data_IF_653874018488
#
_entry.id   IF_653874018488
#
_cell.length_a   1.000
_cell.length_b   1.000
_cell.length_c   1.000
_cell.angle_alpha   90.00
_cell.angle_beta   90.00
_cell.angle_gamma   90.00
#
_symmetry.space_group_name_H-M   'P 1'
#
loop_
_entity.id
_entity.type
_entity.pdbx_description
1 polymer ?
#
# COMPACT_ATOMS: atom_id res chain seq x y z
N UNK A 1 18.49 27.15 32.06
CA UNK A 1 19.95 26.33 31.67
C UNK A 1 19.29 24.90 31.67
N UNK A 2 19.34 24.54 30.11
CA UNK A 2 18.27 22.96 29.43
C UNK A 2 18.90 21.99 29.71
N UNK A 3 17.46 21.19 30.59
CA UNK A 3 18.02 20.14 31.55
C UNK A 3 18.74 19.14 30.90
N UNK A 4 19.88 18.86 31.11
CA UNK A 4 20.62 17.64 30.53
C UNK A 4 19.60 16.54 29.81
N UNK A 5 19.11 15.79 29.14
CA UNK A 5 18.46 14.63 28.71
C UNK A 5 19.64 13.81 28.42
N UNK A 6 19.30 12.55 29.23
CA UNK A 6 20.01 11.37 28.99
C UNK A 6 19.39 10.26 27.73
N UNK A 7 20.29 10.78 26.72
CA UNK A 7 19.11 9.59 25.73
C UNK A 7 19.60 8.32 25.44
N UNK A 8 19.01 7.34 26.16
CA UNK A 8 19.25 5.76 25.85
C UNK A 8 18.93 5.25 24.29
N UNK A 9 19.82 4.97 24.48
CA UNK A 9 19.54 4.55 22.69
C UNK A 9 18.22 2.90 22.88
N UNK A 10 17.57 2.62 21.76
CA UNK A 10 17.23 1.48 21.16
C UNK A 10 17.61 1.01 20.93
N UNK A 11 18.49 -0.25 20.94
CA UNK A 11 19.37 -1.25 20.21
C UNK A 11 18.50 -2.33 19.76
N UNK A 12 17.87 -2.66 20.17
CA UNK A 12 16.57 -3.56 19.82
C UNK A 12 15.92 -3.18 18.67
N UNK A 13 15.54 -2.00 18.66
CA UNK A 13 15.21 -1.28 17.60
C UNK A 13 15.90 -0.99 16.11
N UNK A 14 17.13 -0.60 16.89
CA UNK A 14 17.98 -0.53 15.60
C UNK A 14 18.08 -1.80 14.73
N UNK A 15 18.66 -2.74 15.29
CA UNK A 15 18.71 -4.09 14.77
C UNK A 15 17.65 -4.68 13.94
N UNK A 16 15.99 -4.34 14.69
CA UNK A 16 14.83 -4.19 13.51
C UNK A 16 14.54 -3.80 12.68
N UNK A 17 15.41 -2.01 12.85
CA UNK A 17 15.20 -1.87 11.25
C UNK A 17 16.34 -2.27 10.56
N UNK A 18 17.74 -2.25 10.86
CA UNK A 18 18.31 -2.71 10.36
C UNK A 18 18.19 -3.99 9.34
N UNK A 19 17.39 -4.89 10.18
CA UNK A 19 17.05 -5.89 9.84
C UNK A 19 15.66 -6.21 8.56
N UNK A 20 14.96 -4.87 9.18
CA UNK A 20 13.59 -4.57 8.02
C UNK A 20 13.98 -3.81 7.00
N UNK A 21 15.71 -4.18 6.40
CA UNK A 21 15.60 -3.50 5.34
C UNK A 21 16.62 -2.35 5.49
N UNK A 22 17.00 -1.15 5.92
CA UNK A 22 17.58 -0.05 6.81
C UNK A 22 19.30 -0.41 7.28
N UNK A 23 19.87 -1.19 7.17
CA UNK A 23 21.34 -1.86 7.19
C UNK A 23 22.35 -0.95 7.26
N UNK A 24 22.25 0.08 5.93
CA UNK A 24 22.86 1.41 5.75
C UNK A 24 22.61 2.65 6.71
N UNK A 25 22.02 2.76 7.93
CA UNK A 25 22.03 3.61 8.61
C UNK A 25 22.70 3.79 9.27
N UNK A 26 23.61 3.05 9.26
CA UNK A 26 24.71 3.60 10.42
C UNK A 26 26.11 4.11 9.93
N UNK A 27 25.81 4.21 8.32
CA UNK A 27 27.03 4.46 7.50
C UNK A 27 26.66 6.51 7.36
N UNK A 28 25.28 6.92 7.88
CA UNK A 28 25.09 8.28 7.50
C UNK A 28 25.81 9.26 8.86
N UNK A 29 26.65 10.19 8.39
CA UNK A 29 27.37 10.97 8.86
C UNK A 29 26.67 12.76 8.77
N UNK A 30 25.26 12.76 8.73
CA UNK A 30 24.73 13.53 8.66
C UNK A 30 25.12 15.03 8.09
N UNK A 31 25.48 14.69 6.93
CA UNK A 31 26.08 15.57 5.79
C UNK A 31 24.86 16.82 4.92
N UNK A 32 23.39 16.21 5.35
CA UNK A 32 22.18 16.90 4.59
C UNK A 32 21.96 16.75 3.24
N UNK A 33 22.87 16.37 2.64
CA UNK A 33 22.69 16.15 1.42
C UNK A 33 21.10 15.79 0.60
N UNK A 34 20.79 14.63 1.64
CA UNK A 34 19.19 14.34 1.32
C UNK A 34 18.17 15.40 1.96
N UNK A 35 18.22 16.33 2.58
CA UNK A 35 17.71 16.91 2.81
C UNK A 35 17.24 17.93 1.82
N UNK A 36 18.49 18.57 1.24
CA UNK A 36 18.68 19.89 -0.07
C UNK A 36 18.70 18.66 -1.38
N UNK A 37 18.22 17.43 -1.56
CA UNK A 37 17.75 17.17 -2.79
C UNK A 37 16.43 16.44 -3.22
N UNK A 38 15.81 16.60 -1.69
CA UNK A 38 14.05 16.27 -1.52
C UNK A 38 13.42 17.43 -1.67
N UNK A 39 12.58 17.41 -2.73
CA UNK A 39 11.91 18.31 -3.15
C UNK A 39 10.93 19.05 -2.07
N UNK A 40 10.24 17.55 -1.12
CA UNK A 40 9.08 17.07 -0.19
C UNK A 40 9.89 17.72 1.26
N UNK A 41 10.49 17.72 1.03
CA UNK A 41 11.47 18.59 2.81
C UNK A 41 11.13 19.88 2.72
N UNK A 42 10.38 20.49 4.12
CA UNK A 42 9.85 21.23 4.66
C UNK A 42 11.35 22.03 5.13
N UNK A 43 11.43 23.25 5.08
CA UNK A 43 12.11 24.33 5.05
C UNK A 43 12.72 24.26 6.81
N UNK A 44 11.78 24.06 7.89
CA UNK A 44 11.82 24.15 9.22
C UNK A 44 11.64 23.05 9.30
N UNK A 45 11.83 22.01 9.08
CA UNK A 45 11.57 20.59 9.31
C UNK A 45 12.24 19.47 8.60
N UNK A 46 13.66 20.20 8.72
CA UNK A 46 13.97 19.18 7.11
C UNK A 46 13.65 17.57 7.20
N UNK A 47 13.84 16.64 6.15
CA UNK A 47 13.73 15.66 5.77
C UNK A 47 14.27 15.09 5.05
N UNK A 48 14.91 13.83 4.60
CA UNK A 48 14.83 12.48 5.55
C UNK A 48 16.26 13.01 6.62
N UNK A 49 17.15 13.57 6.82
CA UNK A 49 18.23 14.21 7.50
C UNK A 49 17.99 13.91 8.99
N UNK A 50 16.95 14.10 9.64
CA UNK A 50 16.43 14.41 10.85
C UNK A 50 16.22 12.94 11.13
N UNK A 51 15.46 12.25 10.47
CA UNK A 51 14.73 10.68 10.70
C UNK A 51 16.31 9.29 10.36
N UNK A 52 17.36 9.81 9.71
CA UNK A 52 18.61 9.12 9.93
C UNK A 52 19.30 9.26 11.13
N UNK A 53 18.99 10.28 11.29
CA UNK A 53 20.00 10.52 13.07
C UNK A 53 19.17 10.00 14.19
N UNK A 54 17.76 10.22 14.47
CA UNK A 54 16.91 9.57 15.34
C UNK A 54 17.04 8.15 15.05
N UNK A 55 16.72 7.20 13.83
CA UNK A 55 16.75 5.57 13.37
C UNK A 55 18.48 5.19 14.35
N UNK A 56 19.84 6.29 13.87
CA UNK A 56 20.77 5.90 14.19
C UNK A 56 21.11 5.63 16.28
N UNK A 57 20.59 6.85 16.76
CA UNK A 57 20.60 6.79 18.11
C UNK A 57 19.01 5.72 18.75
N UNK A 58 18.30 5.25 17.89
CA UNK A 58 17.30 4.15 18.16
C UNK A 58 16.25 5.38 19.17
N UNK A 59 15.94 6.36 18.62
CA UNK A 59 15.06 7.40 19.56
C UNK A 59 13.66 6.95 18.60
N UNK A 60 12.86 5.71 19.00
CA UNK A 60 11.63 5.37 18.79
C UNK A 60 10.32 5.98 18.71
N UNK A 61 10.56 6.77 20.15
CA UNK A 61 9.52 7.31 20.47
C UNK A 61 9.07 8.53 19.90
N UNK A 62 10.34 9.28 19.00
CA UNK A 62 10.30 10.53 18.16
C UNK A 62 10.13 10.12 16.96
N UNK A 63 10.55 9.12 16.12
CA UNK A 63 10.05 8.24 14.56
C UNK A 63 8.90 8.10 14.71
N UNK A 64 8.32 7.44 15.60
CA UNK A 64 7.16 6.89 15.50
C UNK A 64 5.88 7.79 15.63
N UNK A 65 5.90 8.97 16.49
CA UNK A 65 5.44 9.84 16.33
C UNK A 65 5.48 11.20 15.65
N UNK A 66 6.66 10.99 14.44
CA UNK A 66 6.85 12.06 13.35
C UNK A 66 5.97 11.76 12.16
N UNK A 67 5.27 12.65 11.68
CA UNK A 67 4.12 12.81 10.71
C UNK A 67 5.28 12.58 9.68
N UNK A 68 6.30 13.39 9.58
CA UNK A 68 7.53 13.50 7.68
C UNK A 68 8.10 12.21 7.89
N UNK A 69 7.67 10.83 8.15
CA UNK A 69 8.00 9.51 8.22
C UNK A 69 6.86 9.32 6.70
N UNK A 70 6.50 9.89 6.72
CA UNK A 70 4.93 9.24 5.85
C UNK A 70 5.04 10.43 4.39
N UNK A 71 5.47 11.69 4.70
CA UNK A 71 5.72 12.12 3.32
C UNK A 71 6.96 11.74 2.23
N UNK A 72 7.87 10.74 2.67
CA UNK A 72 8.68 9.94 1.98
C UNK A 72 7.87 9.47 0.81
N UNK A 73 7.87 9.24 -0.38
CA UNK A 73 7.46 8.15 -1.54
C UNK A 73 8.27 7.39 -1.81
N UNK A 74 9.51 7.44 -1.27
CA UNK A 74 10.63 5.92 -2.00
C UNK A 74 11.20 6.55 -3.24
N UNK A 75 11.74 7.54 -3.87
CA UNK A 75 12.04 7.95 -5.12
C UNK A 75 13.48 7.86 -5.38
N UNK A 76 14.24 7.42 -3.98
CA UNK A 76 15.79 7.03 -4.29
C UNK A 76 16.28 8.19 -4.40
N UNK A 77 16.25 9.16 -5.07
CA UNK A 77 17.24 10.07 -5.25
C UNK A 77 18.34 10.41 -4.19
N UNK A 78 17.71 10.37 -2.73
CA UNK A 78 18.29 10.68 -1.32
C UNK A 78 19.45 9.46 -1.72
N UNK A 79 18.75 8.69 -2.01
CA UNK A 79 19.97 6.88 -1.82
C UNK A 79 20.67 7.36 -2.90
N UNK A 80 20.44 7.31 -4.15
CA UNK A 80 21.41 7.83 -5.34
C UNK A 80 22.50 9.25 -5.02
N UNK A 81 22.07 10.36 -4.41
CA UNK A 81 23.14 11.21 -3.60
C UNK A 81 23.64 11.32 -2.70
N UNK A 82 23.79 10.03 -2.01
CA UNK A 82 24.31 9.96 -0.83
C UNK A 82 25.57 9.42 -0.81
N UNK A 83 26.84 10.29 -0.59
CA UNK A 83 28.44 10.48 -0.73
C UNK A 83 28.75 9.36 0.39
N UNK A 84 28.26 8.58 1.46
CA UNK A 84 28.20 7.85 1.83
C UNK A 84 27.61 6.32 1.73
N UNK A 85 26.96 5.95 0.69
CA UNK A 85 25.80 5.45 0.60
C UNK A 85 24.92 4.66 1.55
N UNK A 86 24.65 6.14 2.57
CA UNK A 86 24.06 5.30 3.76
C UNK A 86 22.42 5.38 2.96
N UNK A 87 21.67 5.23 2.01
CA UNK A 87 20.81 4.93 1.69
C UNK A 87 18.94 5.71 2.07
N UNK A 88 19.30 6.71 2.62
CA UNK A 88 18.23 7.15 3.27
C UNK A 88 16.57 7.07 2.88
N UNK A 89 16.47 6.30 1.40
CA UNK A 89 15.26 6.67 0.68
C UNK A 89 14.46 4.79 1.76
N UNK A 90 15.57 4.05 1.67
CA UNK A 90 15.52 2.67 2.01
C UNK A 90 15.13 2.64 3.82
N UNK A 91 16.25 3.09 4.13
CA UNK A 91 15.86 3.40 6.09
C UNK A 91 14.51 4.05 6.09
N UNK A 92 14.32 4.95 5.64
CA UNK A 92 12.74 5.52 5.70
C UNK A 92 11.39 4.35 5.27
N UNK A 93 11.72 3.57 4.49
CA UNK A 93 11.39 2.63 4.38
C UNK A 93 11.14 1.49 5.05
N UNK A 94 12.08 0.98 5.84
CA UNK A 94 12.43 0.44 6.77
C UNK A 94 11.89 0.73 8.11
N UNK A 95 11.62 2.19 8.22
CA UNK A 95 10.90 3.03 9.32
C UNK A 95 9.26 2.97 9.14
N UNK A 96 9.23 2.90 8.17
CA UNK A 96 7.67 2.84 8.32
C UNK A 96 7.13 1.55 8.28
N UNK A 97 7.81 0.57 8.04
CA UNK A 97 7.09 -1.11 8.17
C UNK A 97 7.57 -1.26 9.96
N UNK A 98 8.65 -0.66 10.40
CA UNK A 98 8.40 -1.05 12.03
C UNK A 98 7.20 -0.01 12.20
N UNK A 99 6.69 1.36 11.81
CA UNK A 99 5.43 1.87 12.09
C UNK A 99 4.18 1.27 11.92
N UNK A 100 3.82 0.48 10.67
CA UNK A 100 3.16 -0.52 10.49
C UNK A 100 3.15 -1.49 11.63
N UNK A 101 3.89 -1.89 12.09
CA UNK A 101 3.87 -3.57 12.94
C UNK A 101 3.92 -2.67 14.40
N UNK A 102 3.76 -1.04 14.72
CA UNK A 102 3.58 -0.82 15.96
C UNK A 102 2.23 -0.41 16.02
N UNK A 103 1.72 -0.03 14.91
CA UNK A 103 0.47 0.53 14.82
C UNK A 103 -0.54 -1.17 14.65
N UNK A 104 -0.22 -1.76 14.12
CA UNK A 104 -1.01 -3.40 14.02
C UNK A 104 -2.07 -3.60 14.56
N UNK A 105 -3.51 -4.20 14.65
CA UNK A 105 -4.06 -4.83 15.63
C UNK A 105 -4.83 -5.91 15.39
N UNK A 106 -4.31 -6.92 15.78
CA UNK A 106 -3.32 -7.47 16.68
C UNK A 106 -2.28 -7.56 16.28
N UNK A 107 -1.22 -7.14 17.31
CA UNK A 107 0.23 -6.85 17.01
C UNK A 107 0.66 -7.43 16.81
N UNK A 108 0.54 -9.22 17.02
CA UNK A 108 1.41 -10.23 16.67
C UNK A 108 1.49 -9.95 14.43
N UNK A 109 0.01 -9.96 14.22
CA UNK A 109 -0.47 -10.59 12.91
C UNK A 109 0.49 -9.34 12.32
N UNK A 110 1.25 -7.81 12.81
CA UNK A 110 2.21 -7.01 12.28
C UNK A 110 3.72 -7.77 12.56
N UNK A 111 3.96 -8.35 12.96
CA UNK A 111 5.04 -9.11 12.95
C UNK A 111 5.50 -10.24 12.14
N UNK A 112 3.81 -10.92 11.98
CA UNK A 112 3.62 -12.29 11.47
C UNK A 112 3.88 -11.72 9.79
N UNK A 113 3.35 -10.91 8.97
CA UNK A 113 3.17 -10.89 7.71
C UNK A 113 4.11 -9.86 7.10
N UNK A 114 5.57 -9.07 8.27
CA UNK A 114 6.13 -8.85 8.18
C UNK A 114 7.29 -9.65 8.27
N UNK A 115 7.34 -10.78 8.59
CA UNK A 115 8.24 -11.88 8.16
C UNK A 115 8.13 -12.80 7.24
N UNK A 116 9.53 -12.96 6.18
CA UNK A 116 9.53 -13.58 4.57
C UNK A 116 9.46 -15.57 5.47
N UNK A 117 9.34 -16.00 6.71
CA UNK A 117 9.31 -17.61 7.28
C UNK A 117 8.28 -17.49 7.36
N UNK A 118 7.07 -16.84 7.50
CA UNK A 118 5.51 -16.57 7.90
C UNK A 118 4.93 -17.14 6.79
N UNK A 119 5.52 -16.62 5.21
CA UNK A 119 5.00 -16.91 4.07
C UNK A 119 3.94 -18.63 3.70
N UNK A 120 4.73 -19.43 4.24
CA UNK A 120 3.72 -21.14 4.00
C UNK A 120 2.10 -20.89 4.61
N UNK A 121 2.58 -20.27 6.05
CA UNK A 121 1.60 -20.35 6.80
C UNK A 121 0.32 -19.25 6.42
N UNK A 122 0.96 -18.02 6.26
CA UNK A 122 0.20 -16.91 5.58
C UNK A 122 -0.85 -18.05 4.07
N UNK A 123 -0.50 -18.17 3.59
CA UNK A 123 -1.02 -18.89 2.47
C UNK A 123 -2.04 -20.16 2.87
N UNK A 124 -1.28 -21.03 3.84
CA UNK A 124 -2.09 -22.08 4.79
C UNK A 124 -3.25 -21.93 5.21
N UNK A 125 -3.36 -20.68 5.43
CA UNK A 125 -4.70 -20.26 6.30
C UNK A 125 -5.70 -20.01 5.31
N UNK A 126 -6.25 -19.28 4.07
CA UNK A 126 -6.72 -19.58 3.17
C UNK A 126 -7.08 -20.66 2.48
N UNK A 127 -5.63 -21.36 1.73
CA UNK A 127 -6.30 -22.81 1.21
C UNK A 127 -6.34 -23.89 2.41
N UNK A 128 -6.46 -23.98 3.34
CA UNK A 128 -7.20 -24.82 3.85
C UNK A 128 -9.17 -24.20 4.19
N UNK A 129 -9.38 -23.12 4.28
CA UNK A 129 -10.45 -22.32 4.40
C UNK A 129 -11.09 -23.24 3.31
N UNK A 130 -10.55 -22.82 2.25
CA UNK A 130 -11.23 -22.92 0.73
C UNK A 130 -11.52 -24.01 0.36
N UNK A 131 -9.94 -25.13 1.05
CA UNK A 131 -10.42 -26.62 0.91
C UNK A 131 -11.97 -27.16 1.79
N UNK A 132 -11.94 -26.83 2.74
CA UNK A 132 -12.94 -27.27 3.56
C UNK A 132 -14.45 -26.77 3.03
N UNK A 133 -14.18 -25.71 2.25
CA UNK A 133 -15.66 -24.61 1.96
C UNK A 133 -15.69 -25.85 0.59
N UNK A 134 -14.63 -26.15 -0.03
CA UNK A 134 -15.17 -27.35 -1.36
C UNK A 134 -15.50 -28.43 -1.26
N UNK A 135 -15.09 -29.21 0.21
CA UNK A 135 -15.01 -30.53 0.52
C UNK A 135 -16.49 -30.58 1.16
N UNK A 136 -16.71 -29.63 1.95
CA UNK A 136 -17.74 -29.32 3.53
C UNK A 136 -18.98 -28.80 2.66
N UNK A 137 -18.62 -27.76 2.14
CA UNK A 137 -19.88 -27.01 1.95
C UNK A 137 -21.08 -27.45 1.27
N UNK A 138 -22.54 -27.38 1.35
CA UNK A 138 -23.29 -27.76 0.77
C UNK A 138 -23.29 -27.14 -0.56
N UNK A 139 -23.07 -28.03 -1.54
CA UNK A 139 -23.04 -27.93 -3.48
C UNK A 139 -24.65 -27.07 -3.89
N UNK A 140 -24.40 -26.01 -4.90
CA UNK A 140 -25.54 -25.57 -4.98
C UNK A 140 -26.21 -26.74 -6.46
N UNK A 141 -27.49 -26.09 -7.02
CA UNK A 141 -27.96 -26.80 -7.93
C UNK A 141 -27.12 -27.28 -9.18
N UNK A 142 -27.12 -28.58 -9.56
CA UNK A 142 -26.19 -28.82 -10.76
C UNK A 142 -26.90 -27.76 -11.83
N UNK A 143 -26.52 -26.51 -12.66
CA UNK A 143 -26.44 -26.16 -13.66
C UNK A 143 -26.04 -26.75 -15.30
N UNK A 144 -27.15 -26.04 -16.29
CA UNK A 144 -26.43 -27.33 -17.38
C UNK A 144 -25.22 -26.04 -17.72
N UNK A 145 -24.73 -25.22 -17.62
CA UNK A 145 -23.27 -24.54 -17.43
C UNK A 145 -22.46 -24.68 -16.38
N UNK A 146 -21.29 -24.51 -16.58
CA UNK A 146 -20.05 -24.53 -15.26
C UNK A 146 -20.38 -23.29 -14.59
N UNK A 147 -20.58 -23.13 -13.63
CA UNK A 147 -20.36 -21.98 -12.70
C UNK A 147 -20.11 -22.25 -11.03
N UNK A 148 -19.08 -20.89 -10.94
CA UNK A 148 -18.68 -21.33 -9.73
C UNK A 148 -18.85 -21.64 -8.42
N UNK A 149 -20.17 -20.90 -8.52
CA UNK A 149 -21.05 -21.53 -7.25
C UNK A 149 -21.46 -23.19 -7.06
N UNK A 150 -21.29 -24.01 -8.05
CA UNK A 150 -21.18 -25.45 -8.03
C UNK A 150 -20.04 -25.89 -7.31
N UNK A 151 -19.16 -25.46 -6.86
CA UNK A 151 -18.13 -25.59 -5.60
C UNK A 151 -17.79 -24.68 -4.58
N UNK A 152 -17.97 -23.45 -4.47
CA UNK A 152 -18.36 -22.77 -3.58
C UNK A 152 -19.27 -21.69 -3.58
N UNK A 153 -20.39 -22.29 -2.86
CA UNK A 153 -21.37 -21.66 -2.56
C UNK A 153 -21.25 -19.99 -2.24
N UNK A 154 -21.94 -19.04 -3.40
CA UNK A 154 -21.84 -17.76 -3.07
C UNK A 154 -22.21 -17.15 -1.64
N UNK A 155 -23.45 -17.39 -1.02
CA UNK A 155 -23.44 -17.48 0.42
C UNK A 155 -22.78 -17.15 1.62
N UNK A 156 -22.04 -18.36 1.78
CA UNK A 156 -21.05 -19.18 2.49
C UNK A 156 -19.63 -17.82 1.80
N UNK A 157 -19.10 -17.56 1.01
CA UNK A 157 -18.00 -17.15 0.28
C UNK A 157 -18.49 -15.25 0.49
N UNK A 158 -19.50 -14.71 0.37
CA UNK A 158 -20.18 -13.48 0.91
C UNK A 158 -19.95 -13.67 2.67
N UNK A 159 -20.71 -14.04 2.87
CA UNK A 159 -20.36 -13.93 4.56
C UNK A 159 -18.91 -14.41 5.22
N UNK A 160 -18.01 -15.31 3.83
CA UNK A 160 -16.92 -15.22 4.91
C UNK A 160 -15.67 -13.79 4.91
N UNK A 161 -16.34 -12.94 3.54
CA UNK A 161 -15.80 -12.04 3.07
C UNK A 161 -16.22 -10.68 3.65
N UNK A 162 -17.52 -10.59 3.85
CA UNK A 162 -17.97 -9.77 4.72
C UNK A 162 -17.13 -9.79 5.89
N UNK A 163 -17.45 -10.70 6.64
CA UNK A 163 -16.88 -10.73 8.34
C UNK A 163 -15.36 -10.86 8.24
N UNK A 164 -14.44 -11.39 7.07
CA UNK A 164 -12.84 -10.77 7.32
C UNK A 164 -12.90 -9.24 6.63
N UNK A 165 -13.59 -8.68 6.07
CA UNK A 165 -13.65 -7.33 5.47
C UNK A 165 -14.02 -6.13 7.21
N UNK A 166 -15.18 -6.97 7.73
CA UNK A 166 -15.75 -6.13 9.50
C UNK A 166 -14.24 -6.24 10.05
N UNK A 167 -13.54 -7.15 10.01
CA UNK A 167 -12.65 -7.27 11.21
C UNK A 167 -11.18 -6.58 10.22
N UNK A 168 -10.75 -6.37 9.41
CA UNK A 168 -10.02 -5.60 8.74
C UNK A 168 -10.20 -4.14 8.83
N UNK A 169 -11.44 -3.34 8.77
CA UNK A 169 -11.71 -2.35 9.16
C UNK A 169 -11.97 -2.30 10.59
N UNK A 170 -11.94 -2.76 11.56
CA UNK A 170 -11.77 -2.82 12.64
C UNK A 170 -10.12 -2.66 13.11
N UNK A 171 -9.22 -3.36 12.62
CA UNK A 171 -7.86 -3.43 12.43
C UNK A 171 -7.31 -2.36 11.64
N UNK A 172 -7.92 -1.31 10.89
CA UNK A 172 -7.58 -0.10 10.05
C UNK A 172 -8.22 0.27 11.39
N UNK A 173 -9.52 1.07 11.89
CA UNK A 173 -9.91 1.93 12.76
C UNK A 173 -8.89 1.98 14.24
N UNK A 174 -8.78 1.04 14.65
CA UNK A 174 -7.60 0.81 15.73
C UNK A 174 -6.33 0.88 15.73
N UNK A 175 -5.61 0.48 14.71
CA UNK A 175 -4.52 1.30 14.23
C UNK A 175 -4.35 2.45 13.97
N UNK A 176 -5.64 3.30 13.03
CA UNK A 176 -4.97 4.87 12.96
C UNK A 176 -5.48 5.59 14.16
N UNK A 177 -6.15 4.89 15.20
CA UNK A 177 -6.15 5.65 16.49
C UNK A 177 -5.15 5.45 17.35
N UNK A 178 -4.39 4.50 17.20
CA UNK A 178 -3.02 4.43 18.39
C UNK A 178 -1.65 5.37 16.90
N UNK A 179 -2.01 5.17 15.63
CA UNK A 179 -1.40 6.77 15.14
C UNK A 179 -1.76 7.82 15.31
N UNK A 180 -3.01 8.38 15.23
CA UNK A 180 -3.11 9.61 15.98
C UNK A 180 -2.46 9.96 16.98
N UNK A 181 -2.89 8.94 17.81
CA UNK A 181 -2.31 9.37 19.32
C UNK A 181 -1.36 9.47 19.66
N UNK A 182 -0.40 8.42 18.87
CA UNK A 182 0.91 8.63 19.00
C UNK A 182 1.89 10.41 18.29
N UNK A 183 0.68 10.36 17.09
CA UNK A 183 1.19 11.47 16.51
C UNK A 183 1.18 13.12 17.18
N UNK A 184 0.25 12.61 17.99
CA UNK A 184 -0.21 14.20 19.31
C UNK A 184 0.70 13.65 20.10
N UNK A 185 1.25 12.99 20.80
CA UNK A 185 2.01 12.74 21.61
C UNK A 185 3.29 13.49 20.94
N UNK A 186 3.69 13.49 19.76
CA UNK A 186 4.95 14.29 19.37
C UNK A 186 4.53 15.41 18.78
N UNK A 187 3.83 16.28 19.10
CA UNK A 187 3.39 17.18 19.21
C UNK A 187 2.45 18.19 17.94
N UNK A 188 1.56 16.63 17.18
CA UNK A 188 0.87 17.39 16.14
C UNK A 188 -0.17 18.30 16.28
N UNK A 189 -0.85 18.78 15.63
CA UNK A 189 -1.71 19.93 16.06
C UNK A 189 -2.61 19.75 15.80
N UNK A 190 -2.61 19.23 14.13
CA UNK A 190 -3.46 19.42 12.85
C UNK A 190 -4.74 18.47 12.92
N UNK A 191 -5.92 19.70 12.56
CA UNK A 191 -6.97 19.56 12.79
C UNK A 191 -7.73 18.26 11.54
N UNK A 192 -7.81 16.95 11.86
CA UNK A 192 -7.39 15.89 10.88
C UNK A 192 -8.90 15.87 10.20
N UNK A 193 -9.79 16.13 10.78
CA UNK A 193 -11.29 16.22 9.90
C UNK A 193 -11.26 17.51 8.78
N UNK A 194 -10.28 18.32 9.13
CA UNK A 194 -10.05 19.58 7.68
C UNK A 194 -8.95 19.18 7.15
N UNK A 195 -7.99 18.36 7.57
CA UNK A 195 -6.81 18.48 6.87
C UNK A 195 -7.29 16.89 6.25
N UNK A 196 -8.13 15.95 6.18
CA UNK A 196 -8.68 15.27 5.46
C UNK A 196 -9.05 15.27 4.15
N UNK A 197 -9.82 15.94 3.55
CA UNK A 197 -10.44 16.21 2.26
C UNK A 197 -9.17 16.48 1.52
N UNK A 198 -8.10 17.54 1.83
CA UNK A 198 -7.06 17.86 0.80
C UNK A 198 -6.45 17.09 0.83
N UNK A 199 -5.73 16.03 1.55
CA UNK A 199 -4.97 14.49 1.81
C UNK A 199 -5.43 13.82 0.51
N UNK A 200 -6.76 13.70 0.99
CA UNK A 200 -7.61 12.59 -0.14
C UNK A 200 -7.00 13.02 -1.41
N UNK A 201 -7.64 14.22 -1.85
CA UNK A 201 -7.33 15.07 -3.02
C UNK A 201 -5.52 15.20 -3.41
N UNK A 202 -4.78 15.13 -2.71
CA UNK A 202 -3.48 15.34 -3.25
C UNK A 202 -2.53 13.63 -3.92
N UNK A 203 -3.71 12.69 -2.79
CA UNK A 203 -3.50 11.03 -3.06
C UNK A 203 -3.52 10.54 -4.11
N UNK A 204 -5.22 11.36 -4.43
CA UNK A 204 -6.05 10.45 -5.53
C UNK A 204 -5.40 11.04 -6.96
N UNK A 205 -4.64 12.33 -6.74
CA UNK A 205 -4.15 13.20 -8.12
C UNK A 205 -2.04 12.81 -8.43
N UNK A 206 -2.08 12.33 -7.62
CA UNK A 206 -0.78 11.89 -7.09
C UNK A 206 0.31 13.84 -7.49
N UNK A 207 -0.55 14.71 -7.40
CA UNK A 207 0.21 15.68 -7.82
C UNK A 207 1.63 15.82 -7.41
N UNK A 208 2.13 15.45 -5.45
CA UNK A 208 3.39 15.39 -5.15
C UNK A 208 4.47 14.34 -5.22
N UNK A 209 3.45 13.25 -6.03
CA UNK A 209 4.13 12.05 -6.46
C UNK A 209 5.20 12.19 -7.73
N UNK A 210 4.88 13.41 -8.74
CA UNK A 210 5.03 13.70 -10.21
C UNK A 210 5.97 14.34 -9.99
N UNK A 211 6.54 15.44 -8.72
CA UNK A 211 7.92 15.93 -8.38
C UNK A 211 8.78 14.81 -7.84
N UNK A 212 8.46 13.97 -7.65
CA UNK A 212 9.39 12.62 -6.75
C UNK A 212 9.64 11.47 -8.29
N UNK A 213 9.31 11.86 -9.71
CA UNK A 213 8.79 10.91 -10.69
C UNK A 213 10.03 10.97 -11.74
N UNK A 214 11.20 10.77 -11.35
CA UNK A 214 12.47 10.93 -12.60
C UNK A 214 12.15 9.17 -13.56
N UNK A 215 10.93 8.48 -13.48
CA UNK A 215 10.90 7.44 -14.38
C UNK A 215 10.18 7.29 -14.70
N UNK A 216 8.69 7.59 -15.09
CA UNK A 216 7.23 7.29 -14.72
C UNK A 216 6.67 6.65 -13.90
N UNK A 217 7.11 6.02 -13.09
CA UNK A 217 6.93 4.89 -11.97
C UNK A 217 5.11 5.63 -11.10
N UNK A 218 5.17 6.62 -11.21
CA UNK A 218 4.25 7.33 -10.47
C UNK A 218 2.55 7.08 -11.29
N UNK A 219 2.82 7.13 -12.79
CA UNK A 219 1.86 6.52 -13.90
C UNK A 219 1.81 5.32 -13.32
N UNK A 220 2.62 4.35 -13.24
CA UNK A 220 2.24 2.92 -12.54
C UNK A 220 1.12 2.75 -11.39
N UNK A 221 1.89 3.38 -10.22
CA UNK A 221 1.04 3.55 -9.10
C UNK A 221 -0.08 4.24 -9.22
N UNK A 222 -0.50 5.50 -10.06
CA UNK A 222 -2.05 5.86 -10.31
C UNK A 222 -2.87 4.68 -10.76
N UNK A 223 -2.26 4.24 -11.98
CA UNK A 223 -2.94 2.79 -12.57
C UNK A 223 -3.67 2.31 -11.96
N UNK A 224 -2.44 1.17 -10.37
CA UNK A 224 -2.95 0.69 -9.32
C UNK A 224 -3.66 0.54 -9.14
N UNK A 225 -3.96 2.01 -8.13
CA UNK A 225 -4.93 2.63 -7.02
C UNK A 225 -5.73 2.69 -8.16
N UNK A 226 -6.33 3.38 -9.18
CA UNK A 226 -7.86 3.51 -9.69
C UNK A 226 -8.32 2.58 -9.97
N UNK A 227 -7.32 1.23 -10.61
CA UNK A 227 -7.78 0.02 -11.00
C UNK A 227 -8.05 -0.87 -9.61
N UNK A 228 -7.00 -0.72 -8.68
CA UNK A 228 -7.96 -1.36 -7.77
C UNK A 228 -8.89 -1.10 -6.85
N UNK A 229 -9.24 0.80 -7.08
CA UNK A 229 -10.47 0.85 -6.08
C UNK A 229 -11.54 0.59 -7.15
N UNK A 230 -11.29 0.37 -8.84
CA UNK A 230 -12.73 0.12 -9.56
C UNK A 230 -13.10 -1.16 -9.29
N UNK A 231 -12.00 -2.26 -8.68
CA UNK A 231 -12.31 -3.74 -8.99
C UNK A 231 -13.12 -3.93 -7.31
N UNK A 232 -12.36 -2.87 -6.47
CA UNK A 232 -12.84 -2.56 -4.86
C UNK A 232 -14.37 -2.59 -4.70
N UNK A 233 -14.67 -1.80 -5.57
CA UNK A 233 -16.30 -0.76 -5.73
C UNK A 233 -16.95 -2.18 -6.26
N UNK A 234 -16.72 -2.65 -7.49
CA UNK A 234 -17.79 -3.40 -8.67
C UNK A 234 -17.60 -4.41 -7.63
N UNK A 235 -16.61 -5.32 -6.48
CA UNK A 235 -16.80 -6.42 -5.88
C UNK A 235 -17.87 -6.00 -4.75
N UNK A 236 -17.53 -5.38 -4.01
CA UNK A 236 -18.73 -4.31 -2.86
C UNK A 236 -19.90 -4.37 -3.43
N UNK A 237 -19.96 -3.64 -4.63
CA UNK A 237 -21.59 -3.58 -5.38
C UNK A 237 -22.35 -4.68 -5.79
N UNK A 238 -21.44 -5.76 -6.11
CA UNK A 238 -21.86 -7.07 -6.48
C UNK A 238 -22.29 -7.52 -5.65
N UNK A 239 -21.03 -7.70 -4.37
CA UNK A 239 -21.44 -8.59 -3.01
C UNK A 239 -22.97 -8.44 -2.42
N UNK A 240 -23.01 -6.94 -2.18
CA UNK A 240 -24.06 -6.58 -1.29
C UNK A 240 -25.20 -6.65 -2.55
N UNK A 241 -25.16 -6.51 -3.45
CA UNK A 241 -26.81 -6.91 -4.97
C UNK A 241 -26.84 -8.47 -4.53
N UNK A 242 -26.18 -9.07 -4.99
CA UNK A 242 -26.60 -10.31 -4.41
C UNK A 242 -26.97 -10.72 -3.09
N UNK A 243 -26.76 -10.44 -1.74
CA UNK A 243 -27.19 -10.33 -0.83
C UNK A 243 -28.48 -9.84 -0.50
N UNK A 244 -28.60 -8.57 -1.10
CA UNK A 244 -30.12 -8.09 -0.89
C UNK A 244 -30.96 -8.56 -2.01
N UNK A 245 -30.36 -9.74 -2.91
CA UNK A 245 -31.38 -10.27 -3.85
C UNK A 245 -31.94 -9.42 -5.20
N UNK A 246 -31.07 -8.42 -4.93
CA UNK A 246 -31.15 -7.12 -6.43
C UNK A 246 -30.50 -7.47 -7.53
N UNK A 247 -29.06 -8.44 -7.37
CA UNK A 247 -28.75 -8.61 -8.68
C UNK A 247 -28.17 -10.62 -8.60
N UNK A 248 -28.18 -11.01 -10.04
CA UNK A 248 -27.77 -12.10 -9.63
C UNK A 248 -26.60 -12.77 -10.47
N UNK A 249 -25.89 -13.42 -10.07
CA UNK A 249 -24.29 -13.78 -10.89
C UNK A 249 -24.43 -15.12 -11.40
N UNK A 250 -24.14 -15.15 -12.45
CA UNK A 250 -22.78 -14.52 -13.36
C UNK A 250 -23.89 -13.31 -13.95
N UNK A 251 -22.52 -12.27 -14.46
CA UNK A 251 -23.41 -11.07 -14.90
C UNK A 251 -23.09 -11.42 -16.26
N UNK A 252 -23.98 -10.93 -17.52
CA UNK A 252 -23.82 -10.63 -18.86
C UNK A 252 -22.37 -9.76 -18.87
N UNK A 253 -21.72 -10.40 -20.25
CA UNK A 253 -20.78 -9.22 -20.63
C UNK A 253 -21.09 -8.08 -20.79
N UNK A 254 -22.22 -7.81 -21.39
CA UNK A 254 -22.78 -6.54 -21.58
C UNK A 254 -23.01 -5.32 -20.58
N UNK A 255 -23.44 -5.95 -19.14
CA UNK A 255 -23.93 -5.53 -17.96
C UNK A 255 -22.67 -4.17 -18.23
N UNK A 256 -22.62 -3.32 -17.73
CA UNK A 256 -22.48 -2.12 -17.11
C UNK A 256 -21.20 -2.10 -16.06
N UNK A 257 -21.89 -2.75 -15.18
CA UNK A 257 -20.55 -3.29 -14.01
C UNK A 257 -19.52 -4.17 -14.15
N UNK A 258 -19.56 -5.55 -15.63
CA UNK A 258 -18.82 -6.31 -16.02
C UNK A 258 -17.66 -5.74 -17.08
N UNK A 259 -18.43 -4.21 -17.40
CA UNK A 259 -17.58 -3.74 -18.93
C UNK A 259 -16.46 -3.08 -17.46
N UNK A 260 -16.98 -2.33 -16.66
CA UNK A 260 -16.28 -1.52 -15.53
C UNK A 260 -15.41 -2.18 -14.97
N UNK A 261 -15.61 -3.56 -14.65
CA UNK A 261 -14.50 -4.56 -13.84
C UNK A 261 -13.24 -4.94 -15.01
N UNK A 262 -14.06 -5.30 -16.29
CA UNK A 262 -12.88 -5.44 -17.53
C UNK A 262 -12.03 -4.50 -17.39
N UNK A 263 -12.48 -2.95 -17.41
CA UNK A 263 -11.75 -1.83 -17.60
C UNK A 263 -10.96 -1.69 -16.32
N UNK A 264 -11.72 -1.97 -15.50
CA UNK A 264 -10.40 -1.98 -14.11
C UNK A 264 -9.54 -2.69 -14.30
N UNK A 265 -9.59 -4.46 -14.58
CA UNK A 265 -8.71 -5.37 -14.81
C UNK A 265 -7.73 -4.74 -15.38
N UNK A 266 -7.82 -4.14 -16.68
CA UNK A 266 -6.55 -3.97 -17.64
C UNK A 266 -5.79 -2.42 -17.33
N UNK A 267 -6.61 -1.53 -16.37
CA UNK A 267 -5.62 -0.87 -15.44
C UNK A 267 -4.59 -1.05 -14.69
N UNK A 268 -5.34 -1.71 -13.81
CA UNK A 268 -4.38 -2.47 -12.25
C UNK A 268 -3.49 -3.45 -13.13
N UNK A 269 -4.01 -4.00 -14.08
CA UNK A 269 -2.62 -4.77 -14.77
C UNK A 269 -1.58 -4.58 -15.38
N UNK A 270 -2.06 -3.04 -16.68
CA UNK A 270 -0.63 -2.28 -16.93
C UNK A 270 0.02 -1.37 -15.91
N UNK A 271 -1.25 -1.02 -14.95
CA UNK A 271 -0.36 -0.19 -13.57
C UNK A 271 0.92 -1.39 -13.10
N UNK A 272 0.36 -2.60 -12.74
CA UNK A 272 1.22 -3.60 -11.79
C UNK A 272 2.30 -3.91 -12.65
N UNK A 273 1.83 -3.83 -13.99
CA UNK A 273 3.05 -4.56 -15.27
C UNK A 273 4.29 -3.24 -15.49
N UNK A 274 3.76 -1.85 -15.48
CA UNK A 274 5.06 -0.51 -15.06
C UNK A 274 5.80 -0.83 -13.81
N UNK A 275 5.23 -1.00 -12.93
CA UNK A 275 5.56 -0.74 -11.33
C UNK A 275 6.45 -2.28 -11.36
N UNK A 276 6.38 -3.25 -11.98
CA UNK A 276 7.35 -4.76 -12.01
C UNK A 276 8.41 -4.06 -12.74
N UNK A 277 8.21 -3.53 -14.30
CA UNK A 277 9.19 -3.56 -15.32
C UNK A 277 10.61 -2.03 -14.31
N UNK A 278 9.40 -1.19 -13.73
CA UNK A 278 10.36 -0.24 -13.78
C UNK A 278 11.06 -0.80 -12.27
N UNK A 279 10.91 -1.47 -11.38
CA UNK A 279 11.69 -1.76 -10.63
C UNK A 279 12.74 -3.08 -10.83
N UNK A 280 12.18 -3.57 -11.81
CA UNK A 280 13.76 -4.85 -12.29
C UNK A 280 14.81 -4.05 -13.11
N UNK A 281 13.78 -2.68 -13.63
CA UNK A 281 15.32 -1.79 -14.45
C UNK A 281 15.65 -1.30 -13.63
N UNK A 282 15.61 -0.18 -12.75
CA UNK A 282 16.18 0.78 -11.71
C UNK A 282 17.08 -0.18 -11.07
N UNK A 283 18.19 -0.12 -10.68
CA UNK A 283 19.53 -0.59 -9.71
C UNK A 283 19.04 -0.65 -8.47
N UNK A 284 18.81 0.80 -7.95
CA UNK A 284 18.93 1.05 -6.46
C UNK A 284 17.50 0.61 -6.25
N UNK A 285 16.25 0.46 -6.95
CA UNK A 285 15.01 0.14 -6.65
C UNK A 285 15.37 -1.47 -6.45
N UNK A 286 16.29 -2.46 -7.48
CA UNK A 286 15.95 -3.63 -7.42
C UNK A 286 17.10 -3.93 -6.09
N UNK A 287 18.14 -3.04 -5.78
CA UNK A 287 19.06 -3.67 -4.70
C UNK A 287 18.56 -2.80 -3.22
N UNK A 288 17.39 -1.91 -2.75
CA UNK A 288 16.63 -1.78 -1.73
C UNK A 288 15.04 -2.58 -1.90
N UNK A 289 14.73 -3.13 -2.79
CA UNK A 289 13.86 -4.03 -2.54
C UNK A 289 13.75 -4.81 -1.67
N UNK A 290 12.98 -5.15 -0.58
CA UNK A 290 12.54 -6.14 0.43
C UNK A 290 11.50 -7.17 0.16
N UNK A 291 11.65 -8.03 0.64
CA UNK A 291 10.67 -9.57 0.22
C UNK A 291 9.14 -9.08 0.66
N UNK A 292 8.54 -7.79 1.39
CA UNK A 292 7.74 -7.65 1.84
C UNK A 292 7.32 -6.25 0.27
N UNK A 293 8.23 -5.78 -0.44
CA UNK A 293 7.61 -4.81 -1.70
C UNK A 293 7.40 -6.13 -2.83
N UNK A 294 7.92 -7.13 -3.00
CA UNK A 294 7.86 -8.11 -3.91
C UNK A 294 6.54 -9.04 -3.52
N UNK A 295 6.66 -9.42 -2.32
CA UNK A 295 5.48 -9.76 -2.09
C UNK A 295 4.04 -9.34 -2.91
N UNK A 296 4.13 -8.44 -1.89
CA UNK A 296 2.74 -7.39 -2.17
C UNK A 296 2.43 -7.51 -3.63
N UNK A 297 3.72 -7.09 -4.58
CA UNK A 297 3.48 -7.01 -6.40
C UNK A 297 2.71 -8.06 -6.74
N UNK A 298 3.75 -9.12 -6.80
CA UNK A 298 3.24 -11.02 -6.84
C UNK A 298 1.81 -10.64 -6.85
N UNK A 299 1.51 -11.14 -5.10
CA UNK A 299 0.00 -11.29 -5.10
C UNK A 299 -0.99 -10.59 -5.83
N UNK A 300 -0.86 -9.53 -5.82
CA UNK A 300 -1.51 -8.03 -6.35
C UNK A 300 -1.54 -8.62 -8.40
N UNK A 301 -0.55 -8.73 -8.73
CA UNK A 301 -0.52 -9.30 -9.96
C UNK A 301 -1.43 -10.63 -10.50
N UNK A 302 -0.92 -11.30 -9.42
CA UNK A 302 -1.44 -13.14 -9.56
C UNK A 302 -3.02 -12.47 -9.35
N UNK A 303 -3.11 -12.13 -8.28
CA UNK A 303 -4.78 -11.86 -8.15
C UNK A 303 -5.66 -11.43 -9.77
N UNK A 304 -4.71 -10.66 -9.92
CA UNK A 304 -5.52 -9.69 -11.12
C UNK A 304 -5.59 -10.48 -12.58
N UNK A 305 -4.60 -11.28 -12.68
CA UNK A 305 -4.13 -12.29 -13.78
C UNK A 305 -4.92 -13.46 -13.68
N UNK A 306 -5.26 -14.22 -12.33
CA UNK A 306 -6.02 -15.58 -11.86
C UNK A 306 -7.69 -14.91 -12.42
N UNK A 307 -8.04 -13.34 -11.89
CA UNK A 307 -9.17 -13.07 -12.23
C UNK A 307 -9.68 -13.26 -13.78
N UNK A 308 -8.69 -12.62 -14.06
CA UNK A 308 -9.14 -12.48 -16.18
C UNK A 308 -9.24 -14.13 -16.50
N UNK A 309 -8.30 -15.11 -16.18
CA UNK A 309 -8.03 -16.22 -16.04
C UNK A 309 -9.19 -16.80 -15.85
N UNK A 310 -10.08 -16.75 -14.79
CA UNK A 310 -11.57 -17.36 -14.19
C UNK A 310 -12.15 -17.09 -15.18
N UNK A 311 -12.18 -15.44 -15.50
CA UNK A 311 -13.65 -15.35 -16.34
C UNK A 311 -13.34 -15.93 -18.13
N UNK A 312 -11.97 -15.85 -18.45
CA UNK A 312 -11.93 -16.56 -19.62
C UNK A 312 -12.14 -18.16 -19.83
N UNK A 313 -11.91 -19.01 -18.56
CA UNK A 313 -12.11 -20.69 -18.21
C UNK A 313 -13.38 -20.48 -18.15
N UNK A 314 -14.22 -19.67 -17.37
CA UNK A 314 -15.50 -20.19 -17.45
C UNK A 314 -16.04 -19.68 -18.73
N UNK A 315 -16.01 -18.78 -19.48
CA UNK A 315 -16.73 -18.44 -20.71
C UNK A 315 -16.56 -19.67 -21.71
N UNK A 316 -15.04 -20.12 -21.26
CA UNK A 316 -14.56 -21.18 -22.76
C UNK A 316 -15.31 -22.60 -21.84
N UNK A 317 -16.03 -22.68 -20.67
CA UNK A 317 -16.38 -24.14 -20.20
C UNK A 317 -15.30 -24.68 -19.97
N UNK A 318 -14.62 -24.69 -19.55
CA UNK A 318 -13.04 -25.49 -19.58
C UNK A 318 -12.71 -25.91 -18.23
N UNK A 319 -13.97 -26.68 -17.42
CA UNK A 319 -13.51 -27.65 -16.05
C UNK A 319 -12.78 -27.95 -15.72
N UNK A 320 -12.01 -29.01 -16.33
CA UNK A 320 -10.47 -28.83 -15.52
C UNK A 320 -9.49 -27.84 -14.95
N UNK A 321 -9.91 -26.59 -15.11
CA UNK A 321 -9.18 -25.63 -15.53
C UNK A 321 -9.92 -24.70 -14.46
N UNK A 322 -11.01 -24.51 -14.93
CA UNK A 322 -11.84 -23.33 -14.05
C UNK A 322 -11.64 -23.26 -12.79
N UNK A 323 -12.13 -24.39 -12.13
CA UNK A 323 -12.16 -24.46 -10.36
C UNK A 323 -10.91 -24.22 -9.97
N UNK A 324 -9.95 -24.83 -10.43
CA UNK A 324 -8.34 -24.93 -9.40
C UNK A 324 -7.92 -23.27 -9.74
N UNK A 325 -8.18 -22.25 -10.81
CA UNK A 325 -8.07 -21.25 -11.29
C UNK A 325 -8.80 -20.09 -10.00
N UNK A 326 -9.94 -20.31 -10.17
CA UNK A 326 -10.79 -19.70 -9.19
C UNK A 326 -10.20 -19.90 -7.98
N UNK A 327 -9.82 -21.44 -7.43
CA UNK A 327 -9.51 -21.47 -5.60
C UNK A 327 -8.10 -20.68 -5.77
N UNK A 328 -7.47 -20.69 -6.59
CA UNK A 328 -6.19 -19.95 -6.93
C UNK A 328 -6.38 -18.45 -6.12
N UNK A 329 -7.34 -17.89 -7.19
CA UNK A 329 -7.79 -16.16 -7.40
C UNK A 329 -8.17 -15.88 -5.71
N UNK A 330 -9.71 -17.00 -5.08
CA UNK A 330 -9.78 -17.20 -3.69
C UNK A 330 -8.50 -16.80 -2.80
N UNK A 331 -7.63 -17.79 -2.82
CA UNK A 331 -6.83 -17.45 -2.24
C UNK A 331 -5.74 -16.62 -2.12
N UNK A 332 -5.44 -16.05 -3.07
CA UNK A 332 -4.80 -14.85 -3.22
C UNK A 332 -5.71 -13.58 -3.31
N UNK A 333 -6.75 -13.52 -3.35
CA UNK A 333 -7.64 -12.12 -3.05
C UNK A 333 -7.93 -12.13 -1.25
N UNK A 334 -8.21 -13.42 -0.59
CA UNK A 334 -8.51 -13.76 0.83
C UNK A 334 -7.24 -13.12 1.25
N UNK A 335 -5.85 -13.35 0.91
CA UNK A 335 -4.30 -13.28 1.52
C UNK A 335 -4.20 -11.83 1.22
N UNK A 336 -4.72 -10.92 0.24
CA UNK A 336 -4.32 -9.08 0.02
C UNK A 336 -5.41 -9.03 1.23
N UNK A 337 -6.84 -9.03 1.07
CA UNK A 337 -7.48 -8.24 2.21
C UNK A 337 -7.46 -8.71 4.10
N UNK A 338 -7.26 -10.03 3.82
CA UNK A 338 -6.88 -10.22 5.27
C UNK A 338 -5.50 -9.56 5.81
N UNK A 339 -4.38 -9.36 5.09
CA UNK A 339 -3.00 -8.98 5.66
C UNK A 339 -2.88 -7.08 5.06
N UNK A 340 -4.04 -7.10 4.49
CA UNK A 340 -3.83 -5.43 4.05
C UNK A 340 -3.50 -4.40 5.44
N UNK A 341 -4.34 -4.59 6.23
CA UNK A 341 -4.03 -3.85 7.63
C UNK A 341 -2.32 -4.21 7.86
N UNK A 342 -1.68 -4.98 7.54
CA UNK A 342 -0.50 -5.38 8.05
C UNK A 342 1.11 -5.42 6.86
N UNK A 343 0.04 -4.85 5.66
CA UNK A 343 0.95 -4.96 4.23
C UNK A 343 1.07 -3.28 3.94
N UNK A 344 1.80 -3.30 3.21
CA UNK A 344 1.71 -2.07 2.18
C UNK A 344 0.61 -1.35 2.02
N UNK A 345 -0.26 -1.73 2.09
CA UNK A 345 -2.15 -0.96 2.10
C UNK A 345 -1.65 0.02 2.98
N UNK A 346 -1.65 -0.74 4.18
CA UNK A 346 -1.74 0.26 5.37
C UNK A 346 -1.25 1.68 4.90
N UNK A 347 -0.25 2.07 4.12
CA UNK A 347 0.78 3.03 3.86
C UNK A 347 -0.19 4.24 3.46
N UNK A 348 -1.50 3.45 2.57
CA UNK A 348 -2.58 4.42 2.45
C UNK A 348 -3.37 5.65 3.56
N UNK A 349 -4.03 4.73 4.41
CA UNK A 349 -4.03 4.82 5.60
C UNK A 349 -3.71 5.51 6.16
N UNK A 350 -2.46 5.16 6.95
CA UNK A 350 -1.23 6.22 8.16
C UNK A 350 -0.78 7.19 7.28
N UNK A 351 -0.18 7.04 6.12
CA UNK A 351 -0.04 8.13 5.12
C UNK A 351 -1.40 9.96 4.83
N UNK A 352 -2.53 8.85 4.66
CA UNK A 352 -3.72 10.01 5.04
C UNK A 352 -3.68 10.99 6.23
N UNK A 353 -3.98 10.25 7.19
CA UNK A 353 -3.97 10.39 8.50
C UNK A 353 -2.82 11.49 8.75
N UNK A 354 -1.69 11.10 8.64
CA UNK A 354 -0.21 11.56 9.06
C UNK A 354 0.08 12.88 8.15
N UNK A 355 -0.76 13.02 6.83
CA UNK A 355 -0.66 14.43 6.22
C UNK A 355 -1.60 15.65 6.72
N UNK A 356 -3.05 14.69 6.94
CA UNK A 356 -3.90 15.66 7.72
C UNK A 356 -3.58 16.34 9.04
N UNK A 357 -2.76 15.43 9.99
CA UNK A 357 -2.00 15.49 11.24
C UNK A 357 -0.47 16.59 11.04
N UNK A 358 -0.14 16.81 10.21
CA UNK A 358 0.83 17.30 9.69
C UNK A 358 0.21 18.77 9.16
N UNK A 359 -0.49 19.24 9.15
CA UNK A 359 -1.02 20.72 8.43
C UNK A 359 -0.39 20.89 6.66
N UNK A 360 -0.74 21.94 6.21
CA UNK A 360 -0.78 22.24 4.88
C UNK A 360 0.98 21.82 4.46
N UNK A 361 1.35 21.64 3.56
CA UNK A 361 3.03 21.27 3.32
C UNK A 361 2.86 22.78 2.50
N UNK A 362 4.34 23.44 2.95
CA UNK A 362 4.30 24.70 2.16
C UNK A 362 6.09 24.03 1.52
N UNK A 363 5.74 24.04 0.04
CA UNK A 363 6.79 24.09 -0.65
C UNK A 363 8.18 24.80 -0.73
N UNK A 364 9.39 24.32 -1.17
CA UNK A 364 10.49 24.99 -0.94
C UNK A 364 10.27 26.06 -1.80
N UNK A 365 10.73 27.83 -1.97
CA UNK A 365 11.01 28.36 -2.86
C UNK A 365 11.15 28.36 -4.10
N UNK A 366 12.38 27.58 -4.76
CA UNK A 366 12.76 27.11 -5.81
C UNK A 366 11.94 25.69 -6.47
N UNK A 367 11.31 25.22 -5.33
CA UNK A 367 10.22 24.20 -6.24
C UNK A 367 8.61 25.08 -6.15
N UNK A 368 8.54 25.93 -5.68
CA UNK A 368 6.75 26.89 -6.16
C UNK A 368 7.52 27.87 -7.21
N UNK A 369 9.14 28.09 -7.21
CA UNK A 369 8.92 29.16 -8.73
C UNK A 369 9.05 28.25 -9.78
N UNK A 370 9.91 26.87 -10.04
CA UNK A 370 9.39 26.21 -11.20
C UNK A 370 7.87 25.68 -11.60
N UNK A 371 7.29 25.46 -10.28
CA UNK A 371 5.81 25.38 -10.68
C UNK A 371 5.16 26.55 -11.46
N UNK A 372 5.62 27.52 -10.77
CA UNK A 372 5.02 29.07 -11.86
C UNK A 372 5.58 29.26 -13.36
N UNK A 373 6.52 28.82 -13.48
CA UNK A 373 7.30 28.83 -14.34
C UNK A 373 6.61 27.84 -15.14
N UNK A 374 6.53 26.53 -15.01
CA UNK A 374 5.90 25.28 -15.93
C UNK A 374 3.90 26.21 -16.37
N UNK A 375 3.57 26.78 -15.40
CA UNK A 375 2.36 26.95 -15.71
C UNK A 375 2.00 28.18 -16.32
N UNK A 376 2.83 29.15 -16.01
CA UNK A 376 3.06 30.11 -17.21
C UNK A 376 3.44 29.25 -18.63
N UNK A 377 4.21 28.69 -18.87
CA UNK A 377 4.90 27.93 -20.12
C UNK A 377 3.61 27.40 -21.07
N UNK A 378 3.03 26.55 -19.75
CA UNK A 378 1.38 25.89 -20.59
C UNK A 378 0.70 26.83 -20.86
N UNK A 379 0.48 27.75 -20.35
CA UNK A 379 -0.39 28.85 -20.71
C UNK A 379 -0.03 29.67 -21.73
N UNK A 380 1.01 29.78 -22.58
CA UNK A 380 1.87 30.38 -24.13
C UNK A 380 1.49 29.83 -24.98
N UNK A 381 1.55 27.95 -24.81
CA UNK A 381 1.42 26.92 -25.45
C UNK A 381 -0.59 26.80 -26.08
N UNK A 382 -1.43 27.12 -25.46
CA UNK A 382 -2.68 27.27 -25.65
C UNK A 382 -3.20 28.04 -26.42
N UNK A 383 -2.21 29.68 -26.88
CA UNK A 383 -2.71 30.42 -27.53
C UNK A 383 -2.19 30.40 -29.31
N UNK A 384 -2.25 29.46 -30.05
CA UNK A 384 -2.00 29.12 -31.57
C UNK A 384 -3.33 28.27 -32.49
#
# INVERSE_FOLDING_TARGET
MSEAAVMQPDTQFIQRVMASGGGDLKKCYQCATCSVACELSPEESPFPRRQMIRAQWGLKPQLMSDPALWLCHNCGICTTRCPRGARPGDVLGALRREAIRQFAFPQFMGSLVASPKALPLLFALPTLIFLAIAHWAPKGQVTPHLEFANVFPIPILEALFFTVSGFVLLAFAVGLVRCIRTMRTGGATGKIMQGLLPALRQIMTHQRFWMCDARNWSLGHLLTLWGFAGLAVVGTVAGIGTMAGFLHTPLPLTNGLKLFANASAVVILCGGLILLATRMQDPVKRVGSTYFDWFFLAVLVGVVLTGIMAELTRLEQAAAVMYPVYFVHLVLIFSLFLYAPYSKFAHLAYRTVAMAAAGPWTPKPQVAERARESSAAGAVTTTH
#
